data_IF_532178920874
#
_entry.id   IF_532178920874
#
_cell.length_a   1.000
_cell.length_b   1.000
_cell.length_c   1.000
_cell.angle_alpha   90.00
_cell.angle_beta   90.00
_cell.angle_gamma   90.00
#
_symmetry.space_group_name_H-M   'P 1'
#
loop_
_entity.id
_entity.type
_entity.pdbx_description
1 polymer ?
#
# COMPACT_ATOMS: atom_id res chain seq x y z
N UNK A 1 1.74 -11.17 -0.91
CA UNK A 1 1.36 -10.01 -0.90
C UNK A 1 0.28 -9.48 -1.58
N UNK A 2 -0.95 -9.50 -0.94
CA UNK A 2 -2.67 -9.20 -1.59
C UNK A 2 -2.45 -7.69 -1.09
N UNK A 3 -3.64 -7.20 -1.90
CA UNK A 3 -4.17 -5.71 -1.72
C UNK A 3 -4.73 -5.88 -0.58
N UNK A 4 -5.78 -7.08 -0.22
CA UNK A 4 -6.39 -6.89 1.50
C UNK A 4 -5.41 -7.21 2.56
N UNK A 5 -3.97 -7.97 2.56
CA UNK A 5 -2.86 -7.87 3.07
C UNK A 5 -2.11 -6.12 3.35
N UNK A 6 -1.75 -6.11 2.39
CA UNK A 6 -1.51 -4.80 2.26
C UNK A 6 -2.17 -3.55 2.95
N UNK A 7 -3.43 -3.35 2.87
CA UNK A 7 -4.72 -2.49 3.00
C UNK A 7 -4.71 -2.48 4.67
N UNK A 8 -4.64 -3.93 4.95
CA UNK A 8 -4.35 -4.36 6.84
C UNK A 8 -3.93 -3.84 6.95
N UNK A 9 -2.74 -3.92 6.56
CA UNK A 9 -1.01 -3.52 7.07
C UNK A 9 -1.28 -2.11 7.25
N UNK A 10 -1.46 -1.76 6.19
CA UNK A 10 -1.32 -0.04 6.50
C UNK A 10 -2.60 0.34 6.82
N UNK A 11 -3.85 -0.37 7.27
CA UNK A 11 -4.21 0.41 8.75
C UNK A 11 -4.01 0.21 9.95
N UNK A 12 -3.60 -1.10 10.11
CA UNK A 12 -2.15 -1.15 11.43
C UNK A 12 -1.21 0.21 11.81
N UNK A 13 -0.28 0.51 10.37
CA UNK A 13 0.17 1.43 10.21
C UNK A 13 -0.37 2.74 10.88
N UNK A 14 -1.18 3.13 10.42
CA UNK A 14 -1.99 4.40 10.71
C UNK A 14 -2.63 4.65 11.99
N UNK A 15 -2.91 3.35 12.94
CA UNK A 15 -3.34 3.31 14.15
C UNK A 15 -1.78 3.59 14.91
N UNK A 16 -0.53 3.07 14.66
CA UNK A 16 0.21 3.40 15.08
C UNK A 16 0.91 4.66 15.41
N UNK A 17 0.90 5.62 14.14
CA UNK A 17 0.98 6.51 13.95
C UNK A 17 0.10 7.85 13.99
N UNK A 18 -0.91 7.21 14.46
CA UNK A 18 -1.71 8.54 14.97
C UNK A 18 -1.20 8.04 17.41
N UNK A 19 -0.75 7.42 17.18
CA UNK A 19 -0.37 6.95 18.93
C UNK A 19 1.07 7.21 19.11
N UNK A 20 1.91 7.61 18.42
CA UNK A 20 2.99 8.74 18.55
C UNK A 20 3.00 9.94 18.81
N UNK A 21 3.94 10.55 19.89
CA UNK A 21 3.82 11.63 20.57
C UNK A 21 4.50 12.63 19.79
N UNK A 22 4.62 12.86 18.74
CA UNK A 22 5.23 13.59 17.86
C UNK A 22 4.51 14.03 16.69
N UNK A 23 3.58 13.02 16.50
CA UNK A 23 2.76 12.92 15.10
C UNK A 23 1.20 13.63 15.61
N UNK A 24 0.61 14.99 14.97
CA UNK A 24 -0.35 15.41 15.31
C UNK A 24 -1.16 14.38 14.26
N UNK A 25 -2.59 14.01 14.83
CA UNK A 25 -3.49 12.91 14.20
C UNK A 25 -4.54 13.91 13.15
N UNK A 26 -4.67 15.00 13.19
CA UNK A 26 -5.41 15.61 12.99
C UNK A 26 -4.91 16.34 11.83
N UNK A 27 -3.66 15.93 10.93
CA UNK A 27 -3.01 16.53 9.74
C UNK A 27 -2.45 14.95 9.21
N UNK A 28 -2.93 14.34 9.21
CA UNK A 28 -2.08 12.94 8.65
C UNK A 28 -2.46 12.75 6.89
N UNK A 29 -1.45 12.73 6.40
CA UNK A 29 -1.68 12.67 4.43
C UNK A 29 -1.23 11.28 4.18
N UNK A 30 -1.83 10.71 3.29
CA UNK A 30 -1.40 9.48 2.49
C UNK A 30 -0.84 9.95 1.05
N UNK A 31 0.64 8.90 0.35
CA UNK A 31 0.95 9.37 -0.82
C UNK A 31 1.19 7.09 -1.12
N UNK A 32 0.31 7.46 -2.56
CA UNK A 32 0.55 6.12 -2.73
C UNK A 32 0.73 6.25 -4.21
N UNK A 33 2.01 4.84 -4.46
CA UNK A 33 2.51 5.00 -5.50
C UNK A 33 1.99 3.38 -6.29
N UNK A 34 1.91 3.47 -7.93
CA UNK A 34 1.53 1.95 -8.32
C UNK A 34 0.01 1.59 -7.63
N UNK A 35 0.59 0.29 -7.39
CA UNK A 35 -0.71 -0.62 -6.69
C UNK A 35 -0.53 0.19 -5.04
N UNK A 36 0.33 0.52 -4.76
CA UNK A 36 0.26 1.47 -3.36
C UNK A 36 -0.99 2.70 -3.59
N UNK A 37 -0.83 2.86 -4.58
CA UNK A 37 -2.19 3.90 -4.84
C UNK A 37 -3.97 3.73 -4.89
N UNK A 38 -3.38 2.37 -5.10
CA UNK A 38 -4.86 1.83 -4.91
C UNK A 38 -5.31 1.56 -3.35
N UNK A 39 -4.18 1.11 -3.03
CA UNK A 39 -3.99 0.77 -1.25
C UNK A 39 -4.12 2.26 -0.49
N UNK A 40 -3.52 3.48 -1.10
CA UNK A 40 -4.13 4.83 -0.02
C UNK A 40 -5.46 5.47 -0.53
N UNK A 41 -5.58 4.50 -1.82
CA UNK A 41 -7.24 4.98 -2.10
C UNK A 41 -8.38 4.41 -1.35
N UNK A 42 -7.69 3.12 -1.21
CA UNK A 42 -8.68 2.03 -0.18
C UNK A 42 -8.76 2.61 1.49
N UNK A 43 -7.53 2.63 2.02
CA UNK A 43 -7.05 3.47 3.27
C UNK A 43 -8.12 4.82 3.11
N UNK A 44 -7.66 5.77 2.80
CA UNK A 44 -8.45 6.85 2.91
C UNK A 44 -9.95 6.79 2.43
N UNK A 45 -10.05 5.88 1.81
CA UNK A 45 -12.38 5.46 2.17
C UNK A 45 -12.47 4.86 3.02
N UNK A 46 -11.84 3.69 4.01
CA UNK A 46 -11.74 3.24 5.28
C UNK A 46 -12.02 4.14 6.60
N UNK A 47 -10.59 4.94 6.08
CA UNK A 47 -10.62 5.96 7.58
C UNK A 47 -10.82 7.51 7.18
N UNK A 48 -12.25 7.54 6.71
CA UNK A 48 -12.53 8.92 6.33
C UNK A 48 -12.53 9.83 7.82
N UNK A 49 -12.01 10.58 7.81
CA UNK A 49 -11.34 11.53 9.06
C UNK A 49 -10.70 11.25 9.70
N UNK A 50 -9.54 10.49 9.34
CA UNK A 50 -8.27 10.44 10.25
C UNK A 50 -7.32 10.70 8.97
N UNK A 51 -7.64 10.69 7.75
CA UNK A 51 -6.57 11.34 6.80
C UNK A 51 -7.34 12.75 5.40
N UNK A 52 -6.71 13.50 5.98
CA UNK A 52 -6.66 14.78 5.53
C UNK A 52 -6.47 14.92 3.86
N UNK A 53 -5.94 14.47 3.44
CA UNK A 53 -5.16 14.61 1.75
C UNK A 53 -4.71 13.16 1.44
N UNK A 54 -4.55 13.03 -0.15
CA UNK A 54 -4.60 11.69 -0.84
C UNK A 54 -4.14 12.27 -1.71
N UNK A 55 -2.44 11.84 -1.81
CA UNK A 55 -2.05 11.98 -3.10
C UNK A 55 -1.22 10.59 -3.95
N UNK A 56 -2.10 10.29 -5.16
CA UNK A 56 -2.07 9.06 -5.57
C UNK A 56 -1.29 9.20 -7.30
N UNK A 57 -0.45 8.30 -7.23
CA UNK A 57 1.07 8.88 -8.67
C UNK A 57 0.45 7.41 -9.04
N UNK A 58 0.16 7.16 -10.49
CA UNK A 58 0.19 6.17 -11.81
C UNK A 58 -0.68 5.09 -10.86
N UNK A 59 -1.90 5.41 -9.82
CA UNK A 59 -2.21 4.86 -9.18
C UNK A 59 -2.90 3.45 -10.15
N UNK A 60 -2.72 2.19 -9.24
CA UNK A 60 -3.68 1.11 -10.04
C UNK A 60 -5.36 1.25 -9.72
N UNK A 61 -6.11 1.31 -11.44
CA UNK A 61 -7.71 1.44 -10.48
C UNK A 61 -8.46 0.30 -11.34
N UNK A 62 -7.88 -0.46 -11.84
CA UNK A 62 -8.23 -2.15 -12.60
C UNK A 62 -8.57 -2.92 -11.78
N UNK A 63 -9.49 -3.45 -12.01
CA UNK A 63 -9.01 -5.10 -11.16
C UNK A 63 -8.20 -5.93 -11.11
N UNK A 64 -8.26 -6.25 -9.94
CA UNK A 64 -6.81 -6.42 -9.19
C UNK A 64 -6.38 -7.72 -10.48
N UNK A 65 -7.12 -8.89 -10.75
CA UNK A 65 -7.30 -10.09 -11.74
C UNK A 65 -6.84 -9.27 -12.81
N UNK A 66 -7.34 -8.31 -13.78
CA UNK A 66 -6.79 -7.95 -15.10
C UNK A 66 -5.85 -6.97 -14.90
N UNK A 67 -5.52 -6.35 -13.83
CA UNK A 67 -4.37 -5.66 -13.42
C UNK A 67 -3.09 -6.46 -13.53
N UNK A 68 -3.09 -7.99 -13.04
CA UNK A 68 -1.87 -8.84 -12.69
C UNK A 68 -1.57 -8.91 -14.10
N UNK A 69 -2.86 -9.60 -15.19
CA UNK A 69 -2.87 -9.95 -16.01
C UNK A 69 -1.97 -9.58 -17.39
N UNK A 70 -2.53 -8.23 -17.60
CA UNK A 70 -2.24 -6.97 -18.11
C UNK A 70 -0.87 -6.81 -17.69
N UNK A 71 -0.10 -6.33 -16.99
CA UNK A 71 1.29 -5.63 -16.82
C UNK A 71 2.00 -6.48 -15.81
N UNK A 72 1.67 -7.43 -15.11
CA UNK A 72 2.61 -8.50 -13.89
C UNK A 72 2.90 -9.84 -14.86
N UNK A 73 1.67 -10.34 -15.47
CA UNK A 73 1.72 -11.55 -16.32
C UNK A 73 2.87 -12.15 -17.00
N UNK A 74 3.57 -11.03 -17.85
CA UNK A 74 4.49 -11.11 -19.06
C UNK A 74 6.10 -11.24 -17.83
N UNK A 75 5.95 -10.80 -16.71
CA UNK A 75 7.26 -10.91 -15.69
C UNK A 75 7.24 -12.05 -14.72
N UNK A 76 6.37 -12.92 -15.13
CA UNK A 76 5.44 -13.86 -13.93
C UNK A 76 6.78 -14.72 -13.75
N UNK A 77 7.71 -15.02 -14.46
CA UNK A 77 8.87 -16.11 -13.91
C UNK A 77 9.84 -15.14 -13.27
N UNK A 78 10.30 -13.82 -13.71
CA UNK A 78 11.29 -13.03 -12.79
C UNK A 78 10.38 -12.43 -11.67
N UNK A 79 9.57 -12.21 -11.58
CA UNK A 79 8.95 -12.20 -10.04
C UNK A 79 8.98 -13.60 -9.25
N UNK A 80 8.90 -14.63 -9.79
CA UNK A 80 8.92 -15.88 -8.95
C UNK A 80 10.69 -15.82 -8.89
N UNK A 81 11.65 -16.14 -9.46
CA UNK A 81 12.93 -15.63 -9.63
C UNK A 81 13.82 -14.75 -8.54
N UNK A 82 12.50 -13.61 -8.74
CA UNK A 82 13.43 -12.76 -7.45
C UNK A 82 12.68 -12.50 -6.30
N UNK A 83 11.68 -13.80 -5.96
CA UNK A 83 11.13 -13.63 -4.21
C UNK A 83 12.23 -14.57 -3.37
N UNK A 84 13.39 -14.98 -3.70
CA UNK A 84 14.63 -15.55 -2.99
C UNK A 84 15.64 -15.28 -2.54
N UNK A 85 15.64 -13.44 -2.69
CA UNK A 85 16.72 -12.44 -2.32
C UNK A 85 15.77 -11.91 -0.99
N UNK A 86 15.33 -12.89 0.16
CA UNK A 86 15.00 -12.21 1.64
C UNK A 86 16.51 -12.09 2.36
N UNK A 87 16.84 -10.88 2.74
CA UNK A 87 18.23 -10.66 3.37
C UNK A 87 17.64 -11.02 5.28
N UNK A 88 17.70 -12.16 5.52
CA UNK A 88 17.66 -12.31 7.16
C UNK A 88 18.69 -11.12 7.60
N UNK A 89 18.32 -10.10 8.02
CA UNK A 89 18.81 -9.64 9.43
C UNK A 89 19.57 -10.07 10.49
N UNK A 90 20.77 -10.80 10.43
CA UNK A 90 21.24 -11.94 11.51
C UNK A 90 21.63 -10.21 12.64
N UNK A 91 20.54 -10.09 14.03
CA UNK A 91 21.51 -9.43 14.90
C UNK A 91 22.13 -10.02 15.53
#
# INVERSE_FOLDING_TARGET
MTLSGELSDAVVALDLLMQLDEVDPSRIGVVGFSMGGCIAAMLAGRRRGDIKAVALWAAVSEDPPSTFERFLNPFREQILAGSSSFVEWAG
#
